data_IF_537442096271
#
_entry.id   IF_537442096271
#
_cell.length_a   1.000
_cell.length_b   1.000
_cell.length_c   1.000
_cell.angle_alpha   90.00
_cell.angle_beta   90.00
_cell.angle_gamma   90.00
#
_symmetry.space_group_name_H-M   'P 1'
#
loop_
_entity.id
_entity.type
_entity.pdbx_description
1 polymer ?
#
# COMPACT_ATOMS: atom_id res chain seq x y z
N UNK A 1 -3.53 -6.96 4.35
CA UNK A 1 -3.12 -5.91 3.48
C UNK A 1 -1.66 -5.66 3.81
N UNK A 2 -1.25 -5.49 2.90
CA UNK A 2 0.29 -4.43 3.49
C UNK A 2 0.93 -3.58 2.56
N UNK A 3 1.59 -2.83 2.59
CA UNK A 3 2.09 -1.87 1.95
C UNK A 3 3.90 -1.74 2.06
N UNK A 4 4.26 -1.71 0.93
CA UNK A 4 5.65 -1.62 0.93
C UNK A 4 6.28 -0.93 -0.16
N UNK A 5 7.79 0.01 0.00
CA UNK A 5 8.52 1.19 -0.06
C UNK A 5 9.44 0.38 -0.80
N UNK A 6 9.82 0.69 -1.96
CA UNK A 6 11.36 0.41 -2.40
C UNK A 6 12.66 0.30 -1.48
N UNK A 7 13.77 0.23 -1.58
CA UNK A 7 14.31 0.49 -0.34
C UNK A 7 15.10 1.33 -0.69
N UNK A 8 15.50 1.78 -1.57
CA UNK A 8 16.34 2.89 -2.71
C UNK A 8 15.54 3.96 -2.04
N UNK A 9 14.32 3.93 -1.84
CA UNK A 9 13.12 5.56 -1.99
C UNK A 9 13.75 6.34 -0.57
N UNK A 10 13.53 7.69 -0.99
CA UNK A 10 13.80 8.27 0.61
C UNK A 10 13.01 8.25 1.40
N UNK A 11 13.64 8.19 2.61
CA UNK A 11 13.35 7.77 4.00
C UNK A 11 11.81 8.43 4.05
N UNK A 12 11.97 10.02 4.04
CA UNK A 12 10.38 10.52 4.01
C UNK A 12 9.59 9.95 3.11
N UNK A 13 9.72 9.04 1.98
CA UNK A 13 9.00 8.55 1.60
C UNK A 13 7.77 7.32 2.18
N UNK A 14 7.19 8.14 2.88
CA UNK A 14 6.09 7.03 3.85
C UNK A 14 4.77 7.33 3.70
N UNK A 15 3.82 6.64 3.12
CA UNK A 15 2.72 7.08 2.52
C UNK A 15 2.18 6.35 3.27
N UNK A 16 0.81 7.00 3.33
CA UNK A 16 -0.36 6.30 4.00
C UNK A 16 -1.14 5.46 3.54
N UNK A 17 -1.57 4.20 4.05
CA UNK A 17 -2.58 3.30 3.13
C UNK A 17 -4.07 3.62 4.07
N UNK A 18 -5.06 3.92 2.66
CA UNK A 18 -6.37 4.13 3.52
C UNK A 18 -7.22 3.16 2.63
N UNK A 19 -8.29 2.90 3.56
CA UNK A 19 -9.32 1.84 4.06
C UNK A 19 -10.63 2.73 3.39
N UNK A 20 -11.22 2.49 2.14
CA UNK A 20 -11.99 3.01 1.95
C UNK A 20 -13.58 2.26 1.72
N UNK A 21 -15.02 2.72 2.39
CA UNK A 21 -15.77 1.01 1.77
C UNK A 21 -16.84 1.94 3.01
N UNK A 22 -18.43 1.55 2.56
CA UNK A 22 -20.00 1.84 2.99
C UNK A 22 -19.50 1.29 4.36
N UNK A 23 -20.02 2.19 5.36
CA UNK A 23 -20.36 2.12 6.39
C UNK A 23 -19.05 2.56 7.36
N UNK A 24 -17.71 2.47 6.81
CA UNK A 24 -16.47 2.63 8.01
C UNK A 24 -16.64 3.89 8.60
N UNK A 25 -15.91 3.48 9.92
CA UNK A 25 -15.84 4.41 10.66
C UNK A 25 -14.05 4.30 10.87
N UNK A 26 -13.87 6.16 11.02
CA UNK A 26 -12.90 6.57 11.14
C UNK A 26 -12.22 7.61 11.44
N UNK A 27 -11.19 8.07 9.90
CA UNK A 27 -11.03 9.75 9.91
C UNK A 27 -11.41 10.17 8.74
N UNK A 28 -11.14 11.27 8.54
CA UNK A 28 -11.53 12.10 7.32
C UNK A 28 -10.51 11.92 6.42
N UNK A 29 -10.53 11.64 5.14
CA UNK A 29 -9.13 11.71 4.41
C UNK A 29 -9.56 12.98 3.56
N UNK A 30 -8.23 13.43 3.23
CA UNK A 30 -7.80 14.59 2.32
C UNK A 30 -8.32 14.69 0.82
N UNK A 31 -9.27 13.37 0.15
CA UNK A 31 -10.02 13.71 -1.07
C UNK A 31 -11.47 13.02 -0.58
N UNK A 32 -12.17 13.54 -1.19
CA UNK A 32 -13.50 13.54 -1.73
C UNK A 32 -13.68 11.98 -1.59
N UNK A 33 -15.21 11.31 -0.91
CA UNK A 33 -15.30 10.00 -0.70
C UNK A 33 -17.24 9.55 -1.20
N UNK A 34 -17.39 8.41 -1.85
CA UNK A 34 -18.79 8.69 -2.10
C UNK A 34 -19.75 8.47 -1.03
N UNK A 35 -20.81 8.77 -1.22
CA UNK A 35 -22.11 9.22 -0.28
C UNK A 35 -22.48 7.71 0.48
N UNK A 36 -22.29 7.54 1.82
CA UNK A 36 -22.23 6.50 2.75
C UNK A 36 -21.13 5.79 2.71
N UNK A 37 -20.25 6.44 2.04
CA UNK A 37 -18.19 5.51 2.76
C UNK A 37 -17.69 6.52 3.75
N UNK A 38 -16.80 5.47 4.41
CA UNK A 38 -16.06 5.73 5.30
C UNK A 38 -14.73 5.52 5.18
N UNK A 39 -13.85 5.91 6.09
CA UNK A 39 -11.78 5.98 5.57
C UNK A 39 -11.73 5.46 6.63
N UNK A 40 -10.50 4.37 6.78
CA UNK A 40 -9.75 4.26 7.76
C UNK A 40 -8.51 4.43 7.20
N UNK A 41 -7.38 5.28 7.88
CA UNK A 41 -5.78 5.40 7.38
C UNK A 41 -5.13 4.70 8.56
N UNK A 42 -4.16 3.69 7.60
CA UNK A 42 -2.95 2.82 8.62
C UNK A 42 -1.72 3.70 7.95
N UNK A 43 -0.79 3.69 9.23
CA UNK A 43 0.24 4.61 8.58
C UNK A 43 1.19 3.85 10.16
N UNK A 44 2.78 4.40 9.73
CA UNK A 44 4.07 3.33 10.97
C UNK A 44 4.27 1.79 10.27
N UNK A 45 5.09 1.84 11.66
CA UNK A 45 5.66 -0.12 11.44
C UNK A 45 6.50 0.00 10.38
N UNK A 46 7.28 1.11 10.19
CA UNK A 46 8.23 0.98 8.72
C UNK A 46 9.68 0.09 9.37
N UNK A 47 9.67 -1.22 8.49
CA UNK A 47 10.69 -1.90 8.89
C UNK A 47 11.26 -2.09 7.72
N UNK A 48 13.06 -2.70 7.31
CA UNK A 48 13.29 -3.46 6.69
C UNK A 48 12.88 -4.68 6.09
N UNK A 49 12.51 -4.84 4.58
CA UNK A 49 12.28 -6.13 4.33
C UNK A 49 12.82 -6.74 3.16
N UNK A 50 13.26 -7.97 3.50
CA UNK A 50 13.93 -8.88 2.33
C UNK A 50 13.53 -10.29 1.80
N UNK A 51 13.03 -10.40 0.56
CA UNK A 51 12.34 -11.54 0.22
C UNK A 51 11.55 -11.49 -0.98
N UNK A 52 11.61 -13.03 -1.76
CA UNK A 52 10.86 -13.15 -3.09
C UNK A 52 11.88 -11.52 -4.11
N UNK A 53 13.18 -11.21 -3.64
CA UNK A 53 13.77 -10.55 -4.98
C UNK A 53 13.26 -9.07 -4.27
N UNK A 54 12.71 -8.74 -3.35
CA UNK A 54 12.12 -7.54 -2.72
C UNK A 54 13.53 -7.71 -1.90
N UNK A 55 13.73 -5.80 -1.99
CA UNK A 55 14.74 -5.32 -0.97
C UNK A 55 13.75 -3.60 -0.61
N UNK A 56 13.21 -3.63 0.39
CA UNK A 56 12.14 -2.89 0.51
C UNK A 56 12.05 -2.59 2.05
N UNK A 57 10.78 -1.32 2.12
CA UNK A 57 10.54 -1.31 3.91
C UNK A 57 9.22 -1.52 3.96
N UNK A 58 8.67 -2.45 4.79
CA UNK A 58 7.49 -3.18 4.92
C UNK A 58 6.78 -2.11 5.96
N UNK A 59 6.00 -1.39 5.77
CA UNK A 59 5.12 -0.08 6.08
C UNK A 59 3.63 -0.82 6.52
N UNK A 60 2.75 -0.09 6.42
CA UNK A 60 1.32 0.05 7.22
C UNK A 60 0.94 -1.46 6.90
N UNK A 61 0.27 -2.17 7.83
CA UNK A 61 -0.36 -3.43 7.39
C UNK A 61 -1.76 -3.60 8.27
N UNK A 62 -2.97 -3.97 7.56
CA UNK A 62 -4.01 -4.15 8.18
C UNK A 62 -5.23 -5.38 8.25
N UNK A 63 -5.21 -6.10 8.66
CA UNK A 63 -6.12 -7.18 9.25
C UNK A 63 -7.57 -6.82 9.53
N UNK A 64 -8.76 -6.59 8.14
CA UNK A 64 -9.96 -6.28 8.90
C UNK A 64 -11.21 -7.53 7.89
N UNK A 65 -11.72 -8.16 9.11
CA UNK A 65 -12.90 -8.42 8.19
C UNK A 65 -13.76 -6.91 7.59
N UNK A 66 -14.32 -7.01 6.20
CA UNK A 66 -14.63 -5.71 5.85
C UNK A 66 -16.14 -6.20 5.59
N UNK A 67 -17.46 -5.37 6.21
CA UNK A 67 -18.74 -5.80 5.98
C UNK A 67 -18.90 -5.59 4.14
N UNK A 68 -19.83 -6.50 4.00
CA UNK A 68 -20.26 -6.32 2.55
C UNK A 68 -20.24 -5.43 1.68
N UNK A 69 -20.52 -4.97 0.51
CA UNK A 69 -19.96 -3.60 -0.46
C UNK A 69 -18.75 -3.49 -1.17
N UNK A 70 -18.46 -2.44 -2.17
CA UNK A 70 -17.29 -2.63 -2.87
C UNK A 70 -16.21 -1.36 -2.00
N UNK A 71 -14.38 -2.24 -1.56
CA UNK A 71 -13.95 -1.25 -1.00
C UNK A 71 -12.51 -0.54 -1.63
N UNK A 72 -12.64 0.32 -1.24
CA UNK A 72 -11.15 0.42 -2.40
C UNK A 72 -9.79 0.74 -1.10
N UNK A 73 -8.69 1.16 -1.74
CA UNK A 73 -7.63 1.42 -1.05
C UNK A 73 -6.79 2.23 -1.86
N UNK A 74 -6.44 3.11 -1.07
CA UNK A 74 -5.86 4.56 -1.71
C UNK A 74 -4.74 4.51 -1.02
N UNK A 75 -3.65 5.12 -1.74
CA UNK A 75 -2.41 5.44 -1.20
C UNK A 75 -1.87 6.73 -1.19
N UNK A 76 -2.16 7.31 -0.26
CA UNK A 76 -1.06 8.68 0.06
C UNK A 76 -0.02 8.94 0.12
N UNK A 77 0.46 9.61 -0.99
CA UNK A 77 2.18 9.72 -1.10
C UNK A 77 3.02 11.13 0.01
N UNK A 78 2.26 11.81 0.16
CA UNK A 78 2.27 13.26 1.17
C UNK A 78 3.35 13.63 -0.05
N UNK A 79 3.91 14.51 0.55
CA UNK A 79 4.95 15.39 -0.40
C UNK A 79 6.04 14.65 -0.77
N UNK A 80 6.48 13.53 -0.55
CA UNK A 80 7.68 13.15 -1.28
C UNK A 80 7.26 11.82 -1.86
N UNK A 81 7.97 11.29 -3.33
CA UNK A 81 7.12 10.36 -4.46
C UNK A 81 7.69 9.04 -4.03
N UNK A 82 7.44 8.40 -4.47
CA UNK A 82 8.98 7.04 -4.64
C UNK A 82 7.37 5.67 -5.26
N UNK A 83 7.80 4.56 -5.28
CA UNK A 83 7.44 3.32 -5.95
C UNK A 83 6.57 2.79 -4.54
N UNK A 84 5.65 2.38 -4.39
CA UNK A 84 5.12 1.44 -3.75
C UNK A 84 4.42 0.54 -4.16
N UNK A 85 4.48 -1.11 -3.42
CA UNK A 85 3.65 -2.35 -3.80
C UNK A 85 2.79 -2.59 -2.29
N UNK A 86 1.83 -2.78 -3.35
CA UNK A 86 0.60 -3.30 -2.13
C UNK A 86 0.02 -4.62 -1.94
N UNK A 87 0.07 -5.62 -0.87
CA UNK A 87 0.48 -6.58 -1.08
C UNK A 87 -1.42 -6.87 -0.42
N UNK A 88 -2.25 -7.48 -1.09
CA UNK A 88 -3.15 -8.15 -0.95
C UNK A 88 -2.98 -9.76 0.07
N UNK A 89 -3.58 -9.91 1.18
CA UNK A 89 -3.16 -10.74 2.36
C UNK A 89 -4.50 -11.67 1.98
N UNK A 90 -3.98 -12.98 2.34
CA UNK A 90 -5.25 -13.99 1.81
C UNK A 90 -5.19 -14.62 0.85
N UNK A 91 -4.90 -14.50 -0.41
CA UNK A 91 -4.71 -14.74 -1.64
C UNK A 91 -3.49 -15.01 -1.96
N UNK A 92 -2.60 -15.58 -2.52
CA UNK A 92 -1.84 -15.49 -3.38
C UNK A 92 -2.62 -15.74 -4.59
N UNK A 93 -2.49 -14.69 -5.19
CA UNK A 93 -3.07 -15.08 -6.77
C UNK A 93 -2.36 -15.67 -7.52
N UNK A 94 -2.21 -16.50 -7.93
CA UNK A 94 -0.88 -17.30 -8.38
C UNK A 94 -1.13 -16.79 -9.77
N UNK A 95 0.21 -16.28 -10.41
CA UNK A 95 0.21 -15.26 -11.48
C UNK A 95 0.11 -14.10 -11.35
N UNK A 96 1.44 -13.47 -10.41
CA UNK A 96 2.04 -12.16 -11.09
C UNK A 96 1.89 -11.86 -12.42
N UNK A 97 1.66 -11.36 -13.21
CA UNK A 97 2.38 -10.92 -14.48
C UNK A 97 3.52 -11.04 -15.00
N UNK A 98 3.99 -11.80 -15.97
CA UNK A 98 5.77 -11.43 -15.95
C UNK A 98 5.89 -9.97 -16.04
N UNK A 99 4.99 -9.30 -16.32
CA UNK A 99 5.80 -7.46 -16.42
C UNK A 99 5.60 -7.37 -14.80
N UNK A 100 4.86 -7.74 -13.94
CA UNK A 100 5.00 -7.36 -12.00
C UNK A 100 6.33 -7.86 -11.70
N UNK A 101 6.66 -9.13 -12.22
CA UNK A 101 7.65 -9.73 -12.06
C UNK A 101 9.04 -8.87 -12.70
N UNK A 102 9.21 -8.33 -13.90
CA UNK A 102 10.33 -7.35 -14.22
C UNK A 102 10.61 -6.37 -13.81
N UNK A 103 9.17 -5.68 -12.59
CA UNK A 103 9.23 -4.32 -12.51
C UNK A 103 9.49 -4.57 -11.19
N UNK A 104 10.18 -5.67 -10.15
CA UNK A 104 10.36 -5.98 -9.13
C UNK A 104 12.35 -4.86 -9.07
N UNK A 105 12.80 -5.00 -9.64
CA UNK A 105 14.32 -4.30 -9.86
C UNK A 105 14.50 -2.86 -9.62
N UNK A 106 13.38 -2.32 -10.70
CA UNK A 106 12.78 -0.61 -10.83
C UNK A 106 12.04 -0.67 -9.32
N UNK A 107 11.29 -0.85 -8.95
CA UNK A 107 10.62 -1.04 -7.45
C UNK A 107 11.97 -0.81 -6.57
N UNK A 108 12.83 -1.82 -6.15
CA UNK A 108 13.91 -1.95 -5.05
C UNK A 108 14.67 -0.56 -5.48
N UNK A 109 15.22 0.11 -6.77
CA UNK A 109 15.73 1.37 -6.99
C UNK A 109 15.26 2.38 -7.24
N UNK A 110 13.36 1.99 -6.26
CA UNK A 110 13.21 3.27 -6.37
C UNK A 110 12.39 4.29 -7.58
N UNK A 111 12.95 3.47 -8.87
CA UNK A 111 12.76 3.95 -10.50
C UNK A 111 14.02 4.72 -10.92
N UNK A 112 15.17 4.27 -10.50
CA UNK A 112 16.34 4.43 -10.55
C UNK A 112 16.99 3.87 -11.44
N UNK A 113 17.46 4.24 -12.20
CA UNK A 113 18.22 3.12 -13.69
C UNK A 113 19.51 2.89 -12.78
#
# INVERSE_FOLDING_TARGET
MALFVGGACPEAFRPRLWLLGPGLRGEVPPFPLPEGYGARAYQGGWREYRGHGLVARKGPEARERLPGGVHYLAVEAGATGGYYLLSLAGEEVPGGSPEGFAAIPRFNRCGES
#
